data_IF_658284519182
#
_entry.id   IF_658284519182
#
_cell.length_a   1.000
_cell.length_b   1.000
_cell.length_c   1.000
_cell.angle_alpha   90.00
_cell.angle_beta   90.00
_cell.angle_gamma   90.00
#
_symmetry.space_group_name_H-M   'P 1'
#
loop_
_entity.id
_entity.type
_entity.pdbx_description
1 polymer ?
#
# COMPACT_ATOMS: atom_id res chain seq x y z
N UNK A 1 -10.95 17.58 -12.67
CA UNK A 1 -9.93 16.86 -11.26
C UNK A 1 -8.30 17.16 -11.62
N UNK A 2 -7.37 18.32 -11.42
CA UNK A 2 -5.87 18.13 -11.78
C UNK A 2 -5.51 16.61 -11.05
N UNK A 3 -4.47 15.76 -12.11
CA UNK A 3 -3.64 14.99 -11.71
C UNK A 3 -1.89 15.59 -11.75
N UNK A 4 -1.25 14.69 -11.12
CA UNK A 4 -0.31 15.20 -10.97
C UNK A 4 1.23 14.99 -12.23
N UNK A 5 0.43 14.50 -12.85
CA UNK A 5 0.69 14.50 -14.28
C UNK A 5 0.40 15.35 -15.12
N UNK A 6 -0.08 15.85 -14.67
CA UNK A 6 -1.04 17.19 -15.68
C UNK A 6 -0.26 18.73 -15.07
N UNK A 7 0.80 18.51 -14.12
CA UNK A 7 1.71 19.46 -14.37
C UNK A 7 3.30 19.03 -14.82
N UNK A 8 3.74 20.39 -15.57
CA UNK A 8 4.93 20.17 -16.14
C UNK A 8 6.19 19.97 -15.00
N UNK A 9 7.07 19.23 -15.69
CA UNK A 9 8.54 19.18 -14.55
C UNK A 9 8.83 19.83 -13.71
N UNK A 10 9.08 20.90 -14.31
CA UNK A 10 9.26 22.14 -13.94
C UNK A 10 8.68 23.00 -12.81
N UNK A 11 7.17 22.61 -12.91
CA UNK A 11 6.52 23.11 -11.67
C UNK A 11 6.67 22.35 -10.49
N UNK A 12 6.48 20.87 -11.05
CA UNK A 12 6.66 19.65 -10.22
C UNK A 12 7.42 20.62 -9.11
N UNK A 13 8.74 20.46 -9.57
CA UNK A 13 9.98 20.53 -8.62
C UNK A 13 10.20 21.79 -8.09
N UNK A 14 9.60 22.40 -8.55
CA UNK A 14 9.31 24.03 -7.71
C UNK A 14 8.14 24.14 -6.53
N UNK A 15 7.01 23.16 -6.98
CA UNK A 15 6.09 22.77 -5.82
C UNK A 15 6.46 22.34 -4.85
N UNK A 16 6.84 21.16 -4.66
CA UNK A 16 7.66 20.33 -3.86
C UNK A 16 8.83 20.85 -3.18
N UNK A 17 10.02 22.03 -3.77
CA UNK A 17 10.88 22.50 -2.91
C UNK A 17 10.49 23.74 -2.56
N UNK A 18 9.20 24.30 -2.28
CA UNK A 18 8.71 25.71 -2.42
C UNK A 18 7.12 25.55 -1.33
N UNK A 19 5.65 25.17 -1.38
CA UNK A 19 4.89 25.28 -0.63
C UNK A 19 4.64 24.14 -0.06
N UNK A 20 5.11 23.09 -1.09
CA UNK A 20 4.58 21.58 -1.08
C UNK A 20 3.44 21.45 -2.07
N UNK A 21 3.21 20.85 -2.61
CA UNK A 21 1.48 19.64 -3.03
C UNK A 21 1.27 18.72 -2.19
N UNK A 22 -0.25 19.03 -2.45
CA UNK A 22 -1.37 18.06 -1.45
C UNK A 22 -1.31 17.05 -3.01
N UNK A 23 -0.86 15.82 -1.92
CA UNK A 23 -1.05 14.59 -2.98
C UNK A 23 -2.50 14.25 -2.42
N UNK A 24 -3.69 13.21 -3.46
CA UNK A 24 -4.74 12.62 -2.80
C UNK A 24 -4.37 10.72 -3.00
N UNK A 25 -4.52 10.41 -1.37
CA UNK A 25 -4.18 8.98 -1.63
C UNK A 25 -5.55 8.49 -1.28
N UNK A 26 -6.61 7.47 -1.82
CA UNK A 26 -7.76 7.27 -1.35
C UNK A 26 -8.55 8.47 -0.05
N UNK A 27 -8.23 8.07 0.94
CA UNK A 27 -9.63 9.38 1.70
C UNK A 27 -8.46 10.29 2.09
N UNK A 28 -6.89 10.25 2.54
CA UNK A 28 -5.75 11.24 2.55
C UNK A 28 -5.49 12.18 1.96
N UNK A 29 -5.58 13.43 2.37
CA UNK A 29 -4.28 14.78 1.82
C UNK A 29 -3.18 14.35 2.32
N UNK A 30 -2.06 14.41 1.97
CA UNK A 30 -0.67 14.61 2.39
C UNK A 30 -0.20 15.71 1.06
N UNK A 31 0.25 16.98 2.18
CA UNK A 31 1.08 17.85 1.53
C UNK A 31 2.52 17.36 1.60
N UNK A 32 2.82 17.18 0.46
CA UNK A 32 4.29 17.01 0.52
C UNK A 32 5.60 18.38 -0.05
N UNK A 33 6.48 18.18 0.78
CA UNK A 33 7.39 18.62 0.24
C UNK A 33 8.76 18.11 0.33
N UNK A 34 9.60 18.86 -0.28
CA UNK A 34 10.58 18.09 -0.75
C UNK A 34 11.96 18.21 -1.57
N UNK A 35 13.36 18.96 -0.90
CA UNK A 35 14.17 19.22 -1.98
C UNK A 35 15.08 18.22 -3.03
N UNK A 36 14.62 17.11 -2.96
CA UNK A 36 15.55 15.82 -3.47
C UNK A 36 14.98 15.55 -4.77
N UNK A 37 15.75 15.68 -5.69
CA UNK A 37 15.10 15.41 -7.42
C UNK A 37 14.83 13.98 -7.28
N UNK A 38 15.71 13.13 -7.15
CA UNK A 38 15.43 11.71 -7.31
C UNK A 38 13.86 11.47 -6.82
N UNK A 39 13.48 11.85 -5.21
CA UNK A 39 12.57 11.58 -5.12
C UNK A 39 11.37 12.18 -5.54
N UNK A 40 11.33 13.69 -6.18
CA UNK A 40 10.27 13.79 -6.80
C UNK A 40 10.16 13.33 -8.59
N UNK A 41 11.59 12.66 -8.83
CA UNK A 41 11.39 11.92 -10.05
C UNK A 41 10.39 10.98 -10.29
N UNK A 42 10.91 10.20 -9.25
CA UNK A 42 10.04 8.77 -8.18
C UNK A 42 8.00 8.97 -8.08
N UNK A 43 8.15 10.08 -7.42
CA UNK A 43 6.76 10.52 -7.00
C UNK A 43 6.10 10.90 -8.70
N UNK A 44 6.49 11.79 -9.28
CA UNK A 44 6.44 11.73 -10.73
C UNK A 44 5.77 10.57 -11.38
N UNK A 45 6.15 9.90 -11.41
CA UNK A 45 6.16 8.41 -12.30
C UNK A 45 5.28 7.48 -11.52
N UNK A 46 5.23 7.29 -10.08
CA UNK A 46 4.69 6.34 -9.69
C UNK A 46 3.00 6.96 -8.98
N UNK A 47 3.40 7.95 -9.09
CA UNK A 47 1.79 9.02 -8.28
C UNK A 47 1.13 9.72 -9.50
N UNK A 48 1.84 9.45 -10.79
CA UNK A 48 0.88 10.17 -11.97
C UNK A 48 -0.12 10.63 -12.23
N UNK A 49 -1.15 9.71 -11.81
CA UNK A 49 -2.70 9.65 -12.21
C UNK A 49 -3.20 9.99 -11.27
N UNK A 50 -2.81 10.67 -9.82
CA UNK A 50 -3.30 10.86 -8.70
C UNK A 50 -3.45 11.83 -8.68
N UNK A 51 -4.76 12.50 -8.24
CA UNK A 51 -5.41 13.64 -7.80
C UNK A 51 -4.85 14.39 -7.32
N UNK A 52 -3.97 16.11 -7.19
CA UNK A 52 -3.58 16.70 -6.81
C UNK A 52 -4.51 17.79 -6.54
N UNK A 53 -4.40 18.30 -4.91
CA UNK A 53 -5.41 19.61 -4.39
C UNK A 53 -4.01 21.06 -4.34
N UNK A 54 -4.52 21.92 -5.10
CA UNK A 54 -3.75 23.37 -5.09
C UNK A 54 -3.81 23.91 -3.82
N UNK A 55 -4.77 24.10 -2.96
CA UNK A 55 -5.18 24.64 -1.67
C UNK A 55 -5.81 23.92 -0.73
N UNK A 56 -5.52 24.06 0.39
CA UNK A 56 -6.98 23.39 1.83
C UNK A 56 -5.75 22.48 2.76
N UNK A 57 -6.57 22.08 3.14
CA UNK A 57 -6.19 21.43 4.65
C UNK A 57 -5.62 19.81 4.08
N UNK A 58 -4.47 19.75 4.39
CA UNK A 58 -3.92 18.51 4.48
C UNK A 58 -3.74 17.50 6.04
N UNK A 59 -4.54 16.46 5.81
CA UNK A 59 -4.17 15.41 7.16
C UNK A 59 -2.71 15.22 7.16
N UNK A 60 -1.74 14.90 6.41
CA UNK A 60 -0.46 14.83 6.90
C UNK A 60 0.64 15.98 6.19
N UNK A 61 1.12 16.54 6.99
CA UNK A 61 2.51 17.28 6.42
C UNK A 61 3.41 16.39 6.35
N UNK A 62 4.19 16.11 5.29
CA UNK A 62 5.25 15.30 5.14
C UNK A 62 6.40 16.66 4.29
N UNK A 63 7.27 16.31 5.31
CA UNK A 63 8.84 17.43 4.63
C UNK A 63 9.98 16.14 4.75
N UNK A 64 10.61 15.64 3.76
CA UNK A 64 11.68 15.06 3.21
C UNK A 64 12.72 15.88 2.86
N UNK A 65 13.83 16.57 3.43
CA UNK A 65 14.79 16.89 3.08
C UNK A 65 16.17 16.39 2.88
N UNK A 66 16.95 16.67 2.03
CA UNK A 66 18.29 16.51 1.54
C UNK A 66 19.51 16.60 3.29
N UNK A 67 20.41 16.11 3.84
CA UNK A 67 21.82 16.91 4.45
C UNK A 67 21.99 18.21 3.46
N UNK A 68 21.81 18.65 4.78
CA UNK A 68 22.28 20.60 4.25
C UNK A 68 23.51 20.62 4.32
N UNK A 69 24.31 21.80 3.93
CA UNK A 69 25.50 21.57 3.58
C UNK A 69 26.39 20.80 2.77
N UNK A 70 27.74 21.13 2.92
CA UNK A 70 29.10 20.15 2.70
C UNK A 70 29.07 18.67 2.90
N UNK A 71 28.34 18.26 3.94
CA UNK A 71 28.10 16.64 4.01
C UNK A 71 27.06 16.09 3.01
N UNK A 72 26.11 17.06 2.29
CA UNK A 72 25.69 16.22 1.01
C UNK A 72 26.49 15.52 0.44
N UNK A 73 27.44 16.32 0.30
CA UNK A 73 28.88 15.11 -0.96
C UNK A 73 29.49 14.23 -0.02
N UNK A 74 29.53 14.10 0.96
CA UNK A 74 30.20 13.19 1.30
C UNK A 74 29.42 11.94 2.14
N UNK A 75 28.35 11.61 2.47
CA UNK A 75 27.29 11.10 3.03
C UNK A 75 26.01 11.80 3.11
N UNK A 76 25.26 12.06 1.63
CA UNK A 76 23.59 12.31 1.19
C UNK A 76 22.94 11.49 2.36
N UNK A 77 21.87 11.81 3.12
CA UNK A 77 21.27 11.42 3.81
C UNK A 77 19.69 11.87 3.53
N UNK A 78 18.45 11.65 3.29
CA UNK A 78 17.06 11.62 3.68
C UNK A 78 17.08 11.47 5.17
N UNK A 79 16.11 13.18 5.47
CA UNK A 79 15.79 12.96 6.92
C UNK A 79 14.02 13.19 6.76
N UNK A 80 13.05 12.75 7.75
CA UNK A 80 11.78 13.33 7.66
C UNK A 80 11.77 13.61 9.00
N UNK A 81 10.90 15.35 8.94
CA UNK A 81 10.65 16.16 9.58
C UNK A 81 9.37 16.30 9.54
N UNK A 82 8.68 16.03 10.97
CA UNK A 82 7.51 16.66 11.10
C UNK A 82 7.11 17.78 12.51
N UNK A 83 7.30 19.26 12.15
CA UNK A 83 7.20 20.08 13.07
C UNK A 83 7.83 19.73 13.79
N UNK A 84 9.43 19.53 13.68
CA UNK A 84 10.22 19.04 15.17
C UNK A 84 10.12 17.84 15.55
N UNK A 85 9.18 16.98 15.41
CA UNK A 85 9.01 15.83 15.50
C UNK A 85 9.87 14.63 14.28
N UNK A 86 11.07 13.83 14.62
CA UNK A 86 11.60 12.98 14.12
C UNK A 86 11.65 11.65 14.10
N UNK A 87 10.08 10.71 13.64
CA UNK A 87 9.89 9.66 14.07
C UNK A 87 10.98 8.37 13.65
N UNK A 88 11.83 9.52 12.59
CA UNK A 88 12.74 8.36 12.19
C UNK A 88 14.13 8.79 11.83
N UNK A 89 15.47 7.58 11.85
CA UNK A 89 16.57 8.03 11.95
C UNK A 89 16.91 8.13 10.26
N UNK A 90 17.79 9.17 10.57
CA UNK A 90 18.01 9.75 8.57
C UNK A 90 18.68 8.69 7.95
N UNK A 91 18.54 8.09 6.55
CA UNK A 91 18.40 7.00 5.51
C UNK A 91 19.27 7.58 4.70
N UNK A 92 20.25 6.38 3.93
CA UNK A 92 20.89 7.11 2.67
C UNK A 92 20.01 7.88 1.96
N UNK A 93 20.74 8.71 1.13
CA UNK A 93 19.56 9.97 -0.12
C UNK A 93 18.39 8.71 -0.98
N UNK A 94 19.69 7.67 -1.43
CA UNK A 94 19.11 6.80 -2.25
C UNK A 94 17.90 5.86 -1.44
N UNK A 95 17.49 5.98 -0.27
CA UNK A 95 16.02 5.42 0.22
C UNK A 95 15.11 6.33 0.47
N UNK A 96 15.58 7.33 -0.53
CA UNK A 96 14.24 8.62 -0.23
C UNK A 96 12.99 7.98 -0.59
N UNK A 97 12.68 7.31 -1.71
CA UNK A 97 11.59 6.64 -1.73
C UNK A 97 10.87 5.54 -0.60
N UNK A 98 11.69 5.01 -0.31
CA UNK A 98 11.58 3.55 0.25
C UNK A 98 10.85 4.54 1.91
N UNK A 99 11.45 5.51 2.17
CA UNK A 99 11.22 6.12 3.34
C UNK A 99 9.93 7.21 3.44
N UNK A 100 9.39 7.69 2.05
CA UNK A 100 8.58 8.25 1.73
C UNK A 100 7.21 7.27 2.04
N UNK A 101 7.30 6.09 1.41
CA UNK A 101 5.99 5.35 1.64
C UNK A 101 6.48 4.93 3.24
N UNK A 102 6.86 4.57 3.97
CA UNK A 102 7.21 4.29 5.36
C UNK A 102 6.69 5.27 5.81
N UNK A 103 6.49 6.45 5.58
CA UNK A 103 6.07 7.81 6.56
C UNK A 103 4.57 7.88 5.98
N UNK A 104 4.23 7.71 4.77
CA UNK A 104 2.75 7.67 4.58
C UNK A 104 1.99 7.00 4.78
N UNK A 105 2.42 5.72 5.51
CA UNK A 105 1.91 4.09 6.07
C UNK A 105 2.15 4.85 7.64
N UNK A 106 3.12 5.02 7.97
CA UNK A 106 3.03 5.46 9.31
C UNK A 106 2.17 6.80 9.79
N UNK A 107 1.94 7.76 8.79
CA UNK A 107 0.88 8.48 9.24
C UNK A 107 -0.78 7.94 9.10
N UNK A 108 -1.09 6.75 8.71
CA UNK A 108 -2.42 6.32 8.02
C UNK A 108 -2.41 5.80 9.65
N UNK A 109 -1.47 4.63 10.41
CA UNK A 109 -1.37 3.97 11.13
C UNK A 109 -1.72 4.38 12.07
N UNK A 110 -0.81 5.73 12.47
CA UNK A 110 -0.68 6.38 14.01
C UNK A 110 -2.00 7.21 14.34
N UNK A 111 -2.53 8.10 12.92
CA UNK A 111 -3.85 8.70 12.80
C UNK A 111 -5.53 8.82 12.23
N UNK A 112 -5.31 7.51 11.39
CA UNK A 112 -6.75 7.36 11.03
C UNK A 112 -7.14 5.92 11.91
N UNK A 113 -7.35 6.60 13.25
CA UNK A 113 -8.37 5.33 14.06
C UNK A 113 -9.60 5.91 14.01
N UNK A 114 -10.34 6.77 13.01
CA UNK A 114 -11.73 6.30 12.54
C UNK A 114 -12.09 5.03 11.94
N UNK A 115 -10.85 3.97 11.19
CA UNK A 115 -10.70 3.00 10.80
C UNK A 115 -10.22 2.01 11.28
N UNK A 116 -10.89 0.62 11.22
CA UNK A 116 -9.99 -0.47 11.85
C UNK A 116 -8.75 -0.64 10.90
N UNK A 117 -7.86 -0.66 10.81
CA UNK A 117 -6.34 -0.90 10.06
C UNK A 117 -6.06 -1.97 9.97
N UNK A 118 -5.67 -3.20 9.22
CA UNK A 118 -5.57 -4.75 9.33
C UNK A 118 -3.94 -4.29 7.88
N UNK A 119 -3.24 -5.15 8.54
CA UNK A 119 -2.01 -5.41 7.78
C UNK A 119 -2.52 -6.15 6.72
N UNK A 120 -3.09 -5.89 5.42
CA UNK A 120 -3.41 -6.81 5.18
C UNK A 120 -3.46 -5.84 3.36
N UNK A 121 -3.32 -6.95 2.27
CA UNK A 121 -3.52 -6.51 0.47
C UNK A 121 -5.04 -6.46 0.62
N UNK A 122 -5.69 -5.97 0.37
CA UNK A 122 -7.03 -5.57 -0.56
C UNK A 122 -7.01 -6.02 -1.82
N UNK A 123 -7.84 -6.95 -2.69
CA UNK A 123 -8.44 -6.81 -4.15
C UNK A 123 -9.83 -7.17 -4.69
N UNK A 124 -10.27 -6.60 -5.37
CA UNK A 124 -11.61 -6.57 -5.57
C UNK A 124 -11.59 -6.93 -7.64
N UNK A 125 -13.01 -7.61 -7.37
CA UNK A 125 -13.18 -8.80 -8.78
C UNK A 125 -14.53 -9.07 -8.74
N UNK A 126 -15.54 -8.18 -9.50
CA UNK A 126 -16.64 -8.74 -9.83
C UNK A 126 -17.45 -8.32 -9.01
N UNK A 127 -17.05 -7.32 -8.27
CA UNK A 127 -17.75 -6.43 -7.01
C UNK A 127 -17.75 -7.53 -5.48
N UNK A 128 -16.45 -8.52 -5.52
CA UNK A 128 -16.34 -8.96 -4.51
C UNK A 128 -14.54 -8.63 -3.94
N UNK A 129 -14.35 -8.50 -2.61
CA UNK A 129 -13.24 -7.98 -2.21
C UNK A 129 -12.79 -9.00 -1.68
N UNK A 130 -11.46 -9.33 -1.76
CA UNK A 130 -10.88 -10.28 -0.70
C UNK A 130 -9.48 -9.60 -0.31
N UNK A 131 -9.27 -9.75 1.25
CA UNK A 131 -8.45 -9.79 2.11
C UNK A 131 -7.88 -10.42 2.15
N UNK A 132 -6.37 -9.87 1.95
CA UNK A 132 -5.41 -10.85 2.24
C UNK A 132 -4.24 -10.75 3.46
N UNK A 133 -4.89 -10.84 5.00
CA UNK A 133 -3.93 -10.49 6.10
C UNK A 133 -2.64 -11.78 5.92
N UNK A 134 -1.62 -11.34 6.17
CA UNK A 134 -0.31 -11.87 5.78
C UNK A 134 0.77 -11.31 6.80
N UNK A 135 1.93 -12.38 7.48
CA UNK A 135 3.02 -12.14 8.01
C UNK A 135 3.90 -11.29 7.13
N UNK A 136 4.95 -10.74 7.28
CA UNK A 136 6.23 -10.09 6.48
C UNK A 136 7.01 -11.55 5.59
N UNK A 137 7.12 -11.49 4.19
CA UNK A 137 7.75 -12.53 3.85
C UNK A 137 6.61 -13.70 3.49
N UNK A 138 5.41 -14.16 3.43
CA UNK A 138 3.96 -14.44 3.14
C UNK A 138 4.27 -14.69 1.79
N UNK A 139 4.94 -13.66 0.86
CA UNK A 139 3.91 -13.82 -0.61
C UNK A 139 3.15 -12.88 -1.05
N UNK A 140 2.51 -12.41 0.08
CA UNK A 140 1.19 -11.45 0.07
C UNK A 140 1.68 -9.91 -1.25
N UNK A 141 2.40 -9.36 -1.00
CA UNK A 141 2.97 -8.19 -2.44
C UNK A 141 3.14 -8.87 -3.45
N UNK A 142 3.48 -9.88 -3.47
CA UNK A 142 3.55 -10.60 -5.21
C UNK A 142 2.43 -11.41 -5.65
N UNK A 143 1.64 -11.40 -4.42
CA UNK A 143 0.51 -12.09 -5.21
C UNK A 143 -0.69 -11.24 -5.74
N UNK A 144 -0.42 -9.83 -4.66
CA UNK A 144 -0.93 -8.81 -5.17
C UNK A 144 -0.78 -8.55 -6.08
N UNK A 145 0.34 -8.04 -6.03
CA UNK A 145 0.95 -7.52 -7.70
C UNK A 145 0.34 -8.42 -9.02
N UNK A 146 0.10 -9.40 -8.64
CA UNK A 146 0.49 -10.63 -9.73
C UNK A 146 -1.07 -10.32 -10.19
N UNK A 147 -1.51 -10.22 -9.26
CA UNK A 147 -3.65 -10.40 -9.32
C UNK A 147 -3.59 -8.89 -10.08
N UNK A 148 -3.41 -7.81 -9.41
CA UNK A 148 -3.44 -6.47 -10.18
C UNK A 148 -3.08 -6.42 -11.61
N UNK A 149 -1.94 -7.26 -11.60
CA UNK A 149 -1.52 -7.43 -13.59
C UNK A 149 -2.18 -8.28 -14.62
N UNK A 150 -3.07 -8.41 -13.62
CA UNK A 150 -4.56 -9.57 -14.61
C UNK A 150 -5.51 -8.79 -14.48
N UNK A 151 -5.56 -7.41 -14.25
CA UNK A 151 -7.16 -6.70 -13.90
C UNK A 151 -7.85 -6.62 -12.55
N UNK A 152 -7.43 -7.31 -11.57
CA UNK A 152 -7.90 -6.86 -10.31
C UNK A 152 -7.70 -5.58 -9.96
N UNK A 153 -8.71 -4.84 -9.32
CA UNK A 153 -9.00 -3.48 -8.56
C UNK A 153 -8.61 -3.52 -7.43
N UNK A 154 -6.83 -2.73 -7.29
CA UNK A 154 -6.16 -2.61 -6.54
C UNK A 154 -6.86 -1.68 -5.38
N UNK A 155 -7.34 -2.18 -4.01
CA UNK A 155 -8.03 -1.60 -3.01
C UNK A 155 -6.51 -0.69 -1.91
N UNK A 156 -5.95 -1.77 -1.74
CA UNK A 156 -4.61 -1.39 -1.11
C UNK A 156 -3.43 -2.62 -1.37
N UNK A 157 -2.71 -2.35 -0.64
CA UNK A 157 -1.25 -3.65 -0.53
C UNK A 157 -0.61 -4.00 0.99
N UNK A 158 -0.94 -2.41 1.82
CA UNK A 158 -0.17 -2.90 3.19
C UNK A 158 -1.28 -2.34 3.97
N UNK A 159 -1.86 -1.39 3.90
CA UNK A 159 -3.08 -0.90 4.80
C UNK A 159 -4.59 -1.13 4.54
N UNK A 160 -5.36 -2.32 4.97
CA UNK A 160 -6.53 -2.10 5.00
C UNK A 160 -6.84 -1.66 5.59
N UNK A 161 -8.35 -0.87 5.12
CA UNK A 161 -9.38 0.52 5.71
C UNK A 161 -10.57 -0.06 5.78
N UNK A 162 -11.07 -0.46 7.29
CA UNK A 162 -12.37 -1.26 7.40
C UNK A 162 -13.01 0.29 7.79
N UNK A 163 -14.19 0.71 7.42
CA UNK A 163 -15.10 1.46 8.24
C UNK A 163 -16.13 1.17 9.00
N UNK A 164 -15.88 1.54 10.37
CA UNK A 164 -16.55 0.27 11.49
C UNK A 164 -17.97 0.67 11.51
N UNK A 165 -18.55 1.27 11.25
CA UNK A 165 -19.95 1.69 10.85
C UNK A 165 -20.79 0.95 10.00
N UNK A 166 -20.19 0.96 8.52
CA UNK A 166 -20.33 -0.02 7.62
C UNK A 166 -19.88 -0.92 7.11
N UNK A 167 -18.46 -1.31 7.79
CA UNK A 167 -17.95 -2.10 7.12
C UNK A 167 -16.72 -2.11 5.91
N UNK A 168 -17.53 -1.04 5.39
CA UNK A 168 -17.24 -0.60 3.74
C UNK A 168 -15.43 -0.83 3.82
N UNK A 169 -15.08 -1.43 2.76
CA UNK A 169 -13.25 -1.37 2.67
C UNK A 169 -13.16 0.03 1.52
N UNK A 170 -12.44 0.92 2.51
CA UNK A 170 -12.22 2.37 2.25
C UNK A 170 -11.14 1.79 0.96
N UNK A 171 -10.94 2.49 -0.16
CA UNK A 171 -9.44 2.48 -0.99
C UNK A 171 -8.37 3.04 -1.00
N UNK A 172 -6.90 2.90 -0.44
CA UNK A 172 -6.13 3.49 -0.55
C UNK A 172 -5.16 2.64 -1.62
N UNK A 173 -5.53 2.96 -2.77
CA UNK A 173 -4.36 2.28 -3.61
C UNK A 173 -3.10 3.09 -3.79
N UNK A 174 -2.44 2.81 -3.26
CA UNK A 174 -0.85 3.27 -3.30
C UNK A 174 -0.25 2.07 -4.03
N UNK A 175 1.20 2.69 -4.62
CA UNK A 175 2.22 1.79 -5.23
C UNK A 175 2.37 0.41 -4.65
N UNK A 176 2.27 -1.17 -5.09
CA UNK A 176 2.51 -1.79 -4.20
C UNK A 176 4.20 -2.73 -4.01
N UNK A 177 4.77 -2.37 -2.70
CA UNK A 177 5.94 -2.27 -2.64
C UNK A 177 6.56 -4.10 -3.03
N UNK A 178 7.29 -4.17 -4.07
CA UNK A 178 7.94 -5.43 -3.93
C UNK A 178 9.79 -5.79 -3.17
N UNK A 179 10.04 -6.82 -2.94
CA UNK A 179 10.95 -7.13 -2.37
C UNK A 179 12.03 -8.30 -3.10
N UNK A 180 12.82 -7.97 -3.01
CA UNK A 180 14.37 -8.77 -3.67
C UNK A 180 13.86 -10.04 -4.95
N UNK A 181 14.33 -11.31 -4.98
CA UNK A 181 13.17 -11.83 -5.83
C UNK A 181 11.88 -11.76 -6.58
N UNK A 182 10.63 -11.15 -5.27
CA UNK A 182 10.02 -10.75 -6.35
C UNK A 182 9.59 -9.34 -7.19
N UNK A 183 10.31 -8.53 -7.11
CA UNK A 183 10.47 -7.66 -8.19
C UNK A 183 11.20 -8.47 -9.86
N UNK A 184 11.88 -9.08 -9.67
CA UNK A 184 12.06 -10.16 -10.91
C UNK A 184 10.96 -11.01 -11.51
N UNK A 185 10.47 -11.50 -10.23
CA UNK A 185 8.99 -12.61 -10.59
C UNK A 185 8.24 -11.89 -11.37
N UNK A 186 7.92 -10.43 -10.83
CA UNK A 186 6.58 -9.69 -11.50
C UNK A 186 6.77 -9.03 -12.35
N UNK A 187 8.62 -8.64 -12.96
CA UNK A 187 9.04 -8.30 -14.19
C UNK A 187 8.44 -9.16 -15.32
N UNK A 188 8.67 -10.04 -14.55
CA UNK A 188 8.54 -11.31 -15.75
C UNK A 188 7.68 -12.51 -16.26
N UNK A 189 6.46 -11.73 -15.08
CA UNK A 189 4.85 -12.21 -14.87
C UNK A 189 3.93 -11.11 -16.23
N UNK A 190 4.49 -9.64 -16.09
CA UNK A 190 3.80 -8.84 -16.66
C UNK A 190 5.09 -7.44 -17.51
N UNK A 191 5.37 -7.89 -18.18
CA UNK A 191 6.87 -6.89 -18.99
C UNK A 191 5.99 -5.13 -18.68
N UNK A 192 5.22 -5.45 -19.10
CA UNK A 192 4.63 -3.75 -19.43
C UNK A 192 4.19 -2.92 -18.44
N UNK A 193 4.24 -3.61 -16.96
CA UNK A 193 4.57 -3.52 -15.18
C UNK A 193 5.34 -2.34 -15.17
N UNK A 194 5.05 -0.93 -15.30
CA UNK A 194 5.80 0.23 -14.71
C UNK A 194 6.37 0.26 -13.34
N UNK A 195 7.73 0.30 -12.86
CA UNK A 195 8.03 0.12 -11.63
C UNK A 195 9.06 1.23 -11.46
N UNK A 196 9.10 1.78 -9.98
CA UNK A 196 10.19 2.86 -9.53
C UNK A 196 11.37 2.00 -9.45
N UNK A 197 12.63 2.54 -9.55
CA UNK A 197 14.03 2.48 -9.20
C UNK A 197 13.82 1.60 -8.27
N UNK A 198 14.50 0.38 -8.43
CA UNK A 198 15.18 -0.68 -7.48
C UNK A 198 16.09 0.24 -6.61
N UNK A 199 15.76 -0.50 -5.28
CA UNK A 199 16.71 0.48 -4.08
C UNK A 199 17.46 -0.83 -3.27
N UNK A 200 18.73 -0.34 -3.64
CA UNK A 200 19.24 -1.79 -2.86
C UNK A 200 19.62 -1.50 -1.33
N UNK A 201 19.73 -2.21 -0.77
CA UNK A 201 20.67 -2.12 0.99
C UNK A 201 19.41 -1.50 2.09
N UNK A 202 18.55 -1.76 1.64
CA UNK A 202 17.54 -1.20 2.83
C UNK A 202 17.54 -2.36 3.89
N UNK A 203 16.43 -2.03 4.81
CA UNK A 203 16.50 -3.12 6.06
C UNK A 203 16.22 -3.97 5.51
N UNK A 204 15.14 -4.10 4.21
CA UNK A 204 14.56 -5.22 3.49
C UNK A 204 15.19 -5.97 2.42
N UNK A 205 15.93 -5.87 2.62
CA UNK A 205 16.92 -5.70 0.83
C UNK A 205 16.47 -5.09 -0.10
N UNK A 206 17.07 -4.89 -1.24
CA UNK A 206 16.05 -4.56 -2.19
C UNK A 206 14.49 -4.45 -2.38
N UNK A 207 14.07 -3.36 -2.85
CA UNK A 207 13.08 -2.50 -2.94
C UNK A 207 12.62 -1.91 -4.13
N UNK A 208 11.61 -2.32 -4.47
CA UNK A 208 10.87 -1.79 -5.60
C UNK A 208 9.55 -1.46 -5.65
N UNK A 209 8.72 -0.73 -6.18
CA UNK A 209 7.21 -0.30 -6.13
C UNK A 209 6.91 -0.37 -7.46
N UNK A 210 5.73 -1.10 -7.44
CA UNK A 210 4.87 -1.40 -8.86
C UNK A 210 4.02 -0.18 -8.97
N UNK A 211 3.64 0.63 -10.20
CA UNK A 211 3.17 1.28 -9.89
C UNK A 211 1.29 1.20 -9.96
N UNK A 212 0.44 1.64 -8.59
CA UNK A 212 -0.75 1.25 -8.68
C UNK A 212 -1.76 1.23 -10.26
N UNK A 213 -2.70 0.51 -10.86
CA UNK A 213 -3.35 1.05 -12.11
C UNK A 213 -4.37 1.96 -11.89
N UNK A 214 -3.77 2.77 -13.12
CA UNK A 214 -5.24 4.15 -13.50
C UNK A 214 -6.63 3.25 -12.92
N UNK A 215 -6.97 2.63 -13.55
CA UNK A 215 -8.48 2.02 -12.98
C UNK A 215 -8.75 2.49 -11.33
N UNK A 216 -7.85 2.10 -11.10
CA UNK A 216 -7.93 1.55 -9.12
C UNK A 216 -7.59 3.19 -8.54
N UNK A 217 -6.90 3.73 -9.26
CA UNK A 217 -6.63 5.15 -8.67
C UNK A 217 -7.98 5.79 -8.81
N UNK A 218 -8.18 5.63 -10.31
CA UNK A 218 -9.98 6.87 -10.22
C UNK A 218 -10.69 5.93 -9.81
N UNK A 219 -10.74 4.86 -9.72
CA UNK A 219 -12.27 4.06 -8.42
C UNK A 219 -11.69 4.58 -6.78
N UNK A 220 -10.37 5.28 -6.52
CA UNK A 220 -10.41 5.38 -5.07
C UNK A 220 -11.53 6.15 -4.29
N UNK A 221 -12.57 6.57 -4.63
CA UNK A 221 -13.68 6.62 -4.12
C UNK A 221 -14.84 5.98 -3.75
N UNK A 222 -14.84 4.76 -4.47
CA UNK A 222 -15.70 3.61 -4.93
C UNK A 222 -14.96 2.07 -3.61
N UNK A 223 -15.47 2.78 -2.59
CA UNK A 223 -15.78 1.34 -2.06
C UNK A 223 -15.78 0.16 -1.77
N UNK A 224 -15.58 -1.19 -1.29
CA UNK A 224 -16.06 -2.53 -1.45
C UNK A 224 -16.26 -3.02 -0.27
N UNK A 225 -17.46 -4.31 -0.74
CA UNK A 225 -17.43 -4.99 0.98
C UNK A 225 -16.80 -6.52 0.79
N UNK A 226 -15.97 -6.55 2.09
CA UNK A 226 -15.30 -7.89 2.22
C UNK A 226 -16.33 -9.32 1.67
N UNK A 227 -16.03 -10.19 1.14
CA UNK A 227 -16.44 -11.37 1.07
C UNK A 227 -15.65 -12.80 1.27
N UNK A 228 -14.27 -12.63 1.24
CA UNK A 228 -13.28 -13.61 1.64
C UNK A 228 -11.95 -12.46 2.80
N UNK A 229 -11.51 -13.79 2.90
CA UNK A 229 -10.46 -13.35 3.97
C UNK A 229 -9.65 -14.60 4.04
N UNK A 230 -8.70 -14.76 2.84
CA UNK A 230 -7.39 -15.11 2.47
C UNK A 230 -5.96 -15.50 2.84
N UNK A 231 -5.69 -16.20 3.49
CA UNK A 231 -4.03 -15.93 3.99
C UNK A 231 -3.39 -16.74 3.35
N UNK A 232 -2.28 -15.89 2.20
CA UNK A 232 -1.27 -16.38 1.54
C UNK A 232 -0.42 -16.63 2.07
N UNK A 233 0.46 -18.36 1.46
CA UNK A 233 1.61 -18.58 2.41
C UNK A 233 2.48 -19.00 0.65
N UNK A 234 3.40 -17.99 0.18
CA UNK A 234 3.68 -18.81 -0.81
C UNK A 234 5.12 -19.91 0.10
N UNK A 235 4.97 -21.14 -0.92
CA UNK A 235 6.25 -22.17 -0.89
C UNK A 235 6.68 -22.50 -2.08
N UNK A 236 7.58 -22.18 -2.44
CA UNK A 236 8.66 -23.09 -3.56
C UNK A 236 8.51 -24.23 -3.82
N UNK A 237 7.55 -24.58 -5.26
CA UNK A 237 7.21 -26.12 -5.53
C UNK A 237 5.40 -26.45 -5.26
N UNK A 238 5.12 -25.75 -3.75
CA UNK A 238 3.84 -26.37 -3.21
C UNK A 238 2.47 -26.34 -4.53
N UNK A 239 1.87 -26.97 -4.47
CA UNK A 239 0.75 -27.07 -5.19
C UNK A 239 -0.12 -25.75 -4.93
N UNK A 240 -0.99 -25.18 -5.23
CA UNK A 240 -2.05 -24.43 -5.02
C UNK A 240 -3.32 -24.67 -4.64
N UNK A 241 -3.06 -24.64 -3.28
CA UNK A 241 -4.28 -25.41 -2.20
C UNK A 241 -5.01 -24.48 -0.87
N UNK A 242 -6.13 -24.09 -1.11
CA UNK A 242 -7.46 -23.96 -1.05
C UNK A 242 -7.74 -24.33 0.66
N UNK A 243 -7.55 -24.11 1.87
CA UNK A 243 -8.30 -25.28 3.45
C UNK A 243 -9.44 -24.14 4.09
N UNK A 244 -10.26 -23.86 4.15
CA UNK A 244 -11.21 -23.55 4.62
C UNK A 244 -10.70 -23.17 6.54
N UNK A 245 -11.36 -22.04 6.69
CA UNK A 245 -10.91 -21.62 8.35
C UNK A 245 -12.15 -21.13 8.89
N UNK A 246 -12.30 -21.76 10.37
CA UNK A 246 -13.70 -21.15 11.43
C UNK A 246 -13.18 -20.02 11.36
N UNK A 247 -14.85 -19.72 11.80
CA UNK A 247 -14.68 -18.02 12.41
C UNK A 247 -13.96 -17.66 13.32
N UNK A 248 -13.68 -18.59 14.11
CA UNK A 248 -12.88 -17.80 15.61
C UNK A 248 -11.31 -17.89 15.34
N UNK A 249 -11.09 -18.99 14.49
CA UNK A 249 -9.41 -18.69 13.71
C UNK A 249 -9.18 -17.92 12.78
N UNK A 250 -10.42 -17.19 12.13
CA UNK A 250 -10.16 -16.15 11.42
C UNK A 250 -10.48 -14.82 12.49
N UNK A 251 -11.19 -14.72 12.96
CA UNK A 251 -11.20 -13.33 14.35
C UNK A 251 -9.96 -13.31 14.65
N UNK A 252 -8.97 -14.19 15.26
CA UNK A 252 -7.88 -14.11 16.46
C UNK A 252 -7.12 -13.99 15.05
N UNK A 253 -6.61 -14.30 14.21
CA UNK A 253 -5.80 -13.80 12.88
C UNK A 253 -5.68 -12.95 12.20
N UNK A 254 -7.04 -12.12 11.93
CA UNK A 254 -7.33 -10.59 11.50
C UNK A 254 -6.87 -9.57 12.63
N UNK A 255 -7.41 -10.17 13.44
CA UNK A 255 -6.94 -9.59 14.94
C UNK A 255 -5.34 -9.51 15.68
N UNK A 256 -4.68 -10.50 15.20
CA UNK A 256 -3.03 -10.34 14.89
C UNK A 256 -2.37 -9.76 13.93
N UNK A 257 -3.09 -9.09 12.89
CA UNK A 257 -2.75 -8.39 12.17
C UNK A 257 -3.12 -6.93 12.12
N UNK A 258 -4.11 -6.35 12.70
CA UNK A 258 -4.36 -5.43 12.62
C UNK A 258 -3.72 -4.31 14.17
N UNK A 259 -3.19 -3.18 13.34
CA UNK A 259 -2.44 -1.85 14.40
C UNK A 259 -3.43 -1.63 15.16
N UNK A 260 -4.66 -1.14 14.96
CA UNK A 260 -5.06 -0.14 16.30
C UNK A 260 -6.02 -0.93 16.98
N UNK A 261 -6.52 -2.08 16.88
CA UNK A 261 -7.39 -3.09 17.39
C UNK A 261 -7.49 -2.60 18.76
N UNK A 262 -6.89 -2.83 19.86
CA UNK A 262 -6.31 -2.22 21.13
C UNK A 262 -6.94 -0.38 21.37
N UNK A 263 -6.85 -0.06 20.26
CA UNK A 263 -6.81 1.26 20.48
C UNK A 263 -8.26 2.12 20.13
N UNK A 264 -8.93 0.96 19.15
CA UNK A 264 -10.36 1.01 19.12
C UNK A 264 -11.37 0.47 20.21
N UNK A 265 -10.62 -0.47 20.75
CA UNK A 265 -11.33 -1.62 21.86
C UNK A 265 -12.71 -1.87 21.41
N UNK A 266 -13.87 -1.57 22.14
CA UNK A 266 -15.03 -2.20 21.82
C UNK A 266 -15.28 -2.10 20.45
N UNK A 267 -15.46 -0.93 19.84
CA UNK A 267 -15.81 -0.82 18.31
C UNK A 267 -14.52 -1.12 17.29
N UNK A 268 -13.69 -1.81 18.43
CA UNK A 268 -12.67 -2.74 17.19
C UNK A 268 -13.08 -4.09 17.21
N UNK A 269 -13.21 -4.47 18.32
CA UNK A 269 -13.84 -5.93 18.75
C UNK A 269 -14.98 -6.04 17.80
N UNK A 270 -16.22 -5.27 18.15
CA UNK A 270 -17.65 -5.70 16.92
C UNK A 270 -17.69 -5.71 15.47
N UNK A 271 -16.67 -4.68 14.99
CA UNK A 271 -16.16 -4.37 14.11
C UNK A 271 -15.54 -5.56 13.16
N UNK A 272 -14.53 -5.85 13.68
CA UNK A 272 -13.74 -7.15 13.48
C UNK A 272 -14.87 -8.42 13.54
N UNK A 273 -15.86 -8.60 14.15
CA UNK A 273 -16.41 -9.91 14.50
C UNK A 273 -17.59 -9.83 13.42
N UNK A 274 -18.45 -8.63 13.23
CA UNK A 274 -19.20 -8.61 12.21
C UNK A 274 -18.43 -8.81 11.04
N UNK A 275 -17.26 -8.22 10.64
CA UNK A 275 -16.48 -8.18 9.02
C UNK A 275 -15.91 -9.65 8.98
N UNK A 276 -15.43 -10.64 10.34
CA UNK A 276 -15.28 -12.09 10.07
C UNK A 276 -16.55 -13.31 9.79
N UNK A 277 -17.60 -12.65 10.60
CA UNK A 277 -18.99 -13.84 10.19
C UNK A 277 -19.81 -13.57 8.94
N UNK A 278 -18.87 -12.01 7.94
CA UNK A 278 -19.62 -11.98 6.57
C UNK A 278 -18.63 -11.85 5.70
N UNK A 279 -17.64 -12.94 5.97
CA UNK A 279 -16.46 -13.43 5.45
C UNK A 279 -16.18 -15.22 5.14
N UNK A 280 -15.90 -15.46 4.21
CA UNK A 280 -15.24 -16.91 3.54
C UNK A 280 -14.07 -16.56 3.93
N UNK A 281 -13.24 -17.41 5.25
CA UNK A 281 -12.19 -17.59 5.25
C UNK A 281 -11.27 -18.95 5.26
N UNK A 282 -9.88 -18.55 4.70
CA UNK A 282 -9.55 -19.16 3.80
C UNK A 282 -7.64 -19.42 4.40
N UNK A 283 -7.38 -20.32 4.68
CA UNK A 283 -5.61 -20.92 4.48
C UNK A 283 -5.22 -21.04 2.69
N UNK A 284 -4.40 -20.31 2.31
CA UNK A 284 -4.32 -20.38 1.25
C UNK A 284 -2.38 -20.36 0.91
N UNK A 285 -1.73 -21.66 0.34
CA UNK A 285 -0.44 -22.18 -0.36
C UNK A 285 -0.54 -22.43 -1.40
N UNK A 286 0.88 -21.91 -2.25
CA UNK A 286 0.98 -21.62 -3.25
C UNK A 286 2.39 -22.05 -3.49
N UNK A 287 2.84 -22.19 -4.85
CA UNK A 287 4.49 -22.29 -5.35
C UNK A 287 4.37 -21.38 -6.78
N UNK A 288 3.54 -21.40 -7.83
CA UNK A 288 3.31 -20.86 -8.63
C UNK A 288 2.05 -19.35 -8.87
N UNK A 289 2.20 -18.61 -9.28
CA UNK A 289 1.24 -17.71 -10.06
C UNK A 289 0.10 -18.08 -10.84
N UNK A 290 0.48 -18.45 -11.85
CA UNK A 290 -0.86 -19.39 -12.60
C UNK A 290 -1.63 -19.77 -11.71
N UNK A 291 -1.36 -21.11 -11.13
CA UNK A 291 -2.24 -21.64 -10.05
C UNK A 291 -3.26 -20.90 -9.31
N UNK A 292 -2.28 -20.05 -8.69
CA UNK A 292 -3.19 -18.92 -7.44
C UNK A 292 -3.97 -18.05 -8.52
N UNK A 293 -3.44 -17.48 -9.46
CA UNK A 293 -4.67 -16.81 -10.14
C UNK A 293 -5.43 -17.41 -10.68
N UNK A 294 -5.98 -18.83 -11.37
CA UNK A 294 -6.98 -19.55 -11.66
C UNK A 294 -7.73 -19.47 -10.54
N UNK A 295 -7.35 -19.95 -9.18
CA UNK A 295 -8.06 -20.34 -8.28
C UNK A 295 -8.96 -19.15 -7.47
N UNK A 296 -8.25 -17.94 -7.49
CA UNK A 296 -8.61 -16.64 -7.70
C UNK A 296 -9.37 -16.02 -7.90
N UNK A 297 -9.79 -16.50 -9.73
CA UNK A 297 -10.65 -15.98 -10.35
C UNK A 297 -11.43 -17.09 -10.14
N UNK A 298 -11.75 -18.33 -9.84
CA UNK A 298 -12.71 -19.05 -9.56
C UNK A 298 -13.20 -19.19 -8.25
N UNK A 299 -12.73 -18.12 -7.36
CA UNK A 299 -13.51 -17.84 -6.28
C UNK A 299 -14.33 -16.41 -6.57
N UNK A 300 -13.51 -16.03 -7.56
CA UNK A 300 -14.68 -14.40 -7.85
C UNK A 300 -15.85 -14.87 -8.32
N UNK A 301 -15.98 -15.99 -9.16
CA UNK A 301 -16.82 -16.06 -9.88
C UNK A 301 -17.97 -17.15 -8.97
N UNK A 302 -17.52 -17.62 -8.35
CA UNK A 302 -18.63 -18.67 -7.58
C UNK A 302 -19.62 -18.02 -6.79
N UNK A 303 -20.91 -18.39 -7.03
CA UNK A 303 -21.45 -17.57 -6.40
C UNK A 303 -22.02 -17.04 -5.19
#
# INVERSE_FOLDING_TARGET
MLNLSSLAPGELRRRFAGPGLVLRTGPFRSRIRTDIPALVDTISLLYADYPVDEEGFADFQLHLEGTPGWRRWLRPQVRFDQDGLRPFKPLPIAQAHPMFEWVMNWCVSNKAHSYLVIHAAVLERHGRAFILPAPPGSGKSTLCAALVCRGWRLLSDELTLVRPSDLALVPLPRPVSLKNASIGVIRAWDPDAVFGPAVPETSKGTIAHLRAPRASVAAAGETARASHIVFPRYEAGAAAVLAPLPTSRLFTRVADNAFNYTVLGETGFDALGRLVEGCAGFDFSYGKLDEALALFESLAEAP
#
